data_IF_097905288592
#
_entry.id   IF_097905288592
#
_cell.length_a   1.000
_cell.length_b   1.000
_cell.length_c   1.000
_cell.angle_alpha   90.00
_cell.angle_beta   90.00
_cell.angle_gamma   90.00
#
_symmetry.space_group_name_H-M   'P 1'
#
loop_
_entity.id
_entity.type
_entity.pdbx_description
1 polymer ?
#
# COMPACT_ATOMS: atom_id res chain seq x y z
N UNK A 1 21.86 -32.09 -14.72
CA UNK A 1 22.45 -30.58 -13.78
C UNK A 1 21.63 -30.04 -13.07
N UNK A 2 21.83 -29.93 -11.69
CA UNK A 2 20.75 -28.93 -11.06
C UNK A 2 21.18 -27.61 -11.02
N UNK A 3 20.16 -26.54 -11.25
CA UNK A 3 20.08 -25.26 -12.02
C UNK A 3 20.00 -24.79 -10.48
N UNK A 4 21.32 -24.00 -9.80
CA UNK A 4 21.27 -23.17 -8.88
C UNK A 4 20.19 -21.86 -8.56
N UNK A 5 19.23 -21.79 -7.82
CA UNK A 5 17.91 -21.02 -8.35
C UNK A 5 18.81 -19.46 -7.09
N UNK A 6 18.84 -18.53 -7.95
CA UNK A 6 19.53 -17.62 -7.38
C UNK A 6 18.46 -16.76 -5.90
N UNK A 7 18.94 -16.89 -5.02
CA UNK A 7 18.32 -16.75 -3.64
C UNK A 7 18.64 -15.01 -3.34
N UNK A 8 17.67 -14.38 -4.40
CA UNK A 8 17.66 -12.57 -4.56
C UNK A 8 16.79 -12.48 -3.18
N UNK A 9 17.90 -11.78 -2.47
CA UNK A 9 17.37 -10.85 -1.01
C UNK A 9 16.08 -10.18 -1.14
N UNK A 10 15.52 -10.23 -0.70
CA UNK A 10 14.20 -9.26 -0.84
C UNK A 10 14.64 -7.76 -0.84
N UNK A 11 15.30 -7.26 -1.68
CA UNK A 11 15.17 -5.78 -1.29
C UNK A 11 14.01 -4.88 -1.26
N UNK A 12 13.89 -4.24 0.02
CA UNK A 12 12.84 -3.79 0.35
C UNK A 12 12.86 -2.53 -0.49
N UNK A 13 11.53 -2.54 -1.23
CA UNK A 13 10.93 -2.05 -2.33
C UNK A 13 11.07 -0.44 -1.94
N UNK A 14 12.00 0.29 -2.35
CA UNK A 14 11.92 1.70 -1.86
C UNK A 14 11.08 2.54 -2.88
N UNK A 15 9.56 1.52 -3.32
CA UNK A 15 8.57 2.72 -4.00
C UNK A 15 7.89 3.17 -3.67
N UNK A 16 8.33 5.33 -3.68
CA UNK A 16 7.10 5.78 -3.03
C UNK A 16 5.57 6.01 -3.69
N UNK A 17 4.85 5.77 -2.78
CA UNK A 17 3.47 6.21 -3.57
C UNK A 17 3.41 7.28 -3.82
N UNK A 18 3.76 8.18 -4.95
CA UNK A 18 3.19 9.14 -5.29
C UNK A 18 1.96 9.97 -5.00
N UNK A 19 1.65 8.59 -5.66
CA UNK A 19 -0.10 9.33 -5.21
C UNK A 19 -0.89 9.22 -3.63
N UNK A 20 -0.10 9.09 -2.81
CA UNK A 20 -0.46 9.27 -1.02
C UNK A 20 -1.14 10.71 -1.29
N UNK A 21 -1.88 11.12 -0.67
CA UNK A 21 -3.02 12.61 -0.83
C UNK A 21 -1.93 13.56 -0.03
N UNK A 22 -0.80 13.14 0.65
CA UNK A 22 -0.10 13.92 1.51
C UNK A 22 1.49 14.59 0.78
N UNK A 23 1.88 13.86 -0.74
CA UNK A 23 2.54 13.63 -1.23
C UNK A 23 2.05 14.19 -2.56
N UNK A 24 0.99 13.81 -2.86
CA UNK A 24 0.16 14.37 -4.33
C UNK A 24 -0.24 16.06 -3.56
N UNK A 25 -0.53 16.33 -2.94
CA UNK A 25 -0.69 18.05 -2.49
C UNK A 25 0.65 18.51 -2.93
N UNK A 26 1.82 18.20 -2.63
CA UNK A 26 2.80 18.40 -3.33
C UNK A 26 3.34 18.51 -5.01
N UNK A 27 2.73 17.52 -5.88
CA UNK A 27 2.75 17.30 -6.93
C UNK A 27 1.60 18.22 -7.44
N UNK A 28 0.84 18.40 -7.07
CA UNK A 28 -0.21 19.61 -7.32
C UNK A 28 0.36 20.83 -7.58
N UNK A 29 1.01 21.21 -6.22
CA UNK A 29 1.52 22.62 -6.15
C UNK A 29 2.54 22.69 -7.26
N UNK A 30 3.78 21.63 -7.36
CA UNK A 30 4.57 21.65 -8.47
C UNK A 30 4.24 22.11 -9.35
N UNK A 31 2.98 21.29 -10.18
CA UNK A 31 1.98 21.46 -11.41
C UNK A 31 1.43 22.98 -11.71
N UNK A 32 0.83 23.58 -10.49
CA UNK A 32 0.50 24.75 -10.46
C UNK A 32 1.60 25.81 -10.60
N UNK A 33 3.10 25.73 -9.78
CA UNK A 33 3.95 26.81 -9.96
C UNK A 33 4.59 26.00 -11.19
N UNK A 34 4.58 25.40 -11.93
CA UNK A 34 5.53 24.97 -13.33
C UNK A 34 4.76 25.97 -14.50
N UNK A 35 3.43 26.08 -14.47
CA UNK A 35 2.68 26.87 -15.03
C UNK A 35 2.03 25.81 -16.26
N UNK A 36 1.24 26.76 -16.75
CA UNK A 36 0.87 26.50 -18.72
C UNK A 36 1.73 26.54 -19.14
N UNK A 37 1.77 25.78 -20.65
CA UNK A 37 0.73 24.49 -21.00
C UNK A 37 1.82 23.28 -19.76
N UNK A 38 0.92 22.47 -19.62
CA UNK A 38 1.61 21.32 -18.48
C UNK A 38 2.40 20.95 -18.74
N UNK A 39 4.07 20.62 -18.43
CA UNK A 39 4.97 20.10 -19.27
C UNK A 39 5.83 18.97 -18.71
N UNK A 40 5.65 17.72 -18.62
CA UNK A 40 5.75 16.94 -17.74
C UNK A 40 7.61 17.45 -16.92
N UNK A 41 8.24 17.57 -17.82
CA UNK A 41 9.46 17.62 -17.38
C UNK A 41 9.65 18.96 -16.68
N UNK A 42 9.04 20.18 -16.60
CA UNK A 42 8.74 21.40 -15.96
C UNK A 42 7.98 21.14 -14.48
N UNK A 43 7.26 20.46 -14.77
CA UNK A 43 6.42 20.14 -13.08
C UNK A 43 7.50 18.94 -12.65
N UNK A 44 8.00 17.90 -13.12
CA UNK A 44 8.92 17.12 -12.16
C UNK A 44 10.22 17.99 -11.70
N UNK A 45 10.77 18.72 -12.59
CA UNK A 45 12.24 19.76 -12.33
C UNK A 45 11.53 20.63 -10.86
N UNK A 46 10.01 21.07 -10.67
CA UNK A 46 9.69 22.46 -9.76
C UNK A 46 9.78 21.36 -8.53
N UNK A 47 9.18 19.77 -8.26
CA UNK A 47 8.48 18.86 -7.40
C UNK A 47 10.02 18.47 -7.04
N UNK A 48 11.15 18.23 -7.74
CA UNK A 48 12.48 18.11 -7.58
C UNK A 48 13.35 19.07 -6.79
N UNK A 49 13.22 20.75 -6.99
CA UNK A 49 13.17 22.19 -6.56
C UNK A 49 12.52 21.80 -5.26
N UNK A 50 11.34 21.79 -4.95
CA UNK A 50 10.85 21.95 -4.12
C UNK A 50 11.35 20.86 -2.52
N UNK A 51 11.17 19.58 -3.44
CA UNK A 51 11.74 18.33 -2.59
C UNK A 51 12.42 17.38 -2.79
N UNK A 52 13.86 17.71 -2.68
CA UNK A 52 14.77 16.81 -3.93
C UNK A 52 14.72 15.45 -3.19
N UNK A 53 14.85 15.01 -2.16
CA UNK A 53 14.60 13.94 -1.45
C UNK A 53 13.41 12.89 -1.82
N UNK A 54 11.80 13.63 -1.95
CA UNK A 54 10.89 12.66 -2.29
C UNK A 54 11.10 13.05 -3.84
N UNK A 55 11.23 13.18 -4.01
CA UNK A 55 10.92 13.27 -6.02
C UNK A 55 12.13 12.89 -6.42
N UNK A 56 13.55 13.01 -5.84
CA UNK A 56 14.49 12.46 -6.92
C UNK A 56 14.33 11.14 -7.57
N UNK A 57 13.41 10.54 -7.58
CA UNK A 57 12.93 9.18 -8.71
C UNK A 57 11.85 9.62 -9.64
N UNK A 58 11.32 10.30 -9.17
CA UNK A 58 9.84 10.79 -10.06
C UNK A 58 11.02 11.55 -11.51
N UNK A 59 10.17 10.91 -12.34
CA UNK A 59 10.47 11.13 -13.93
C UNK A 59 9.43 11.74 -14.72
N UNK A 60 9.79 12.57 -15.76
CA UNK A 60 8.52 13.00 -16.70
C UNK A 60 7.71 12.15 -17.69
N UNK A 61 8.40 10.47 -17.56
CA UNK A 61 7.97 9.97 -17.93
C UNK A 61 6.61 9.00 -16.99
N UNK A 62 7.22 9.39 -15.51
CA UNK A 62 5.71 8.62 -14.54
C UNK A 62 5.00 9.55 -15.00
N UNK A 63 5.04 10.96 -14.81
CA UNK A 63 4.33 12.37 -14.79
C UNK A 63 3.67 12.53 -15.91
N UNK A 64 3.72 12.30 -16.96
CA UNK A 64 2.96 12.11 -17.58
C UNK A 64 1.96 10.67 -17.89
N UNK A 65 2.52 9.99 -17.98
CA UNK A 65 0.79 9.14 -17.69
C UNK A 65 0.37 9.09 -16.91
N UNK A 66 0.14 10.38 -15.96
CA UNK A 66 -1.17 10.75 -15.23
C UNK A 66 -1.86 12.05 -15.44
N UNK A 67 -1.16 12.35 -16.66
CA UNK A 67 -1.44 13.87 -16.80
C UNK A 67 -2.59 13.04 -18.44
N UNK A 68 -3.76 13.70 -18.44
CA UNK A 68 -4.78 13.64 -19.13
C UNK A 68 -4.84 14.11 -20.71
N UNK A 69 -3.81 12.96 -21.75
CA UNK A 69 -3.80 13.11 -23.03
C UNK A 69 -4.92 13.97 -24.10
N UNK A 70 -5.87 14.00 -23.81
CA UNK A 70 -7.19 13.81 -24.34
C UNK A 70 -7.61 15.64 -23.62
N UNK A 71 -7.41 15.64 -22.55
CA UNK A 71 -7.60 16.79 -22.51
C UNK A 71 -6.60 17.75 -22.78
N UNK A 72 -5.51 18.06 -23.03
CA UNK A 72 -4.13 18.51 -23.15
C UNK A 72 -4.52 18.98 -24.91
N UNK A 73 -4.66 17.64 -25.62
CA UNK A 73 -4.99 18.01 -26.75
C UNK A 73 -6.18 18.93 -27.41
N UNK A 74 -7.03 19.41 -26.35
CA UNK A 74 -8.08 20.46 -26.62
C UNK A 74 -7.45 21.67 -25.45
N UNK A 75 -6.39 21.76 -25.08
CA UNK A 75 -6.06 22.85 -24.38
C UNK A 75 -6.28 23.18 -22.55
N UNK A 76 -6.90 21.64 -22.69
CA UNK A 76 -7.33 21.89 -20.85
C UNK A 76 -5.89 20.89 -20.25
N UNK A 77 -5.81 21.19 -18.83
CA UNK A 77 -4.55 21.07 -18.21
C UNK A 77 -5.11 19.94 -17.01
N UNK A 78 -5.44 19.02 -16.87
CA UNK A 78 -5.99 18.05 -16.08
C UNK A 78 -5.42 16.74 -15.69
N UNK A 79 -5.28 15.81 -14.45
CA UNK A 79 -4.96 14.81 -14.45
C UNK A 79 -6.25 13.78 -14.67
N UNK A 80 -5.90 12.67 -14.95
CA UNK A 80 -6.52 11.54 -15.53
C UNK A 80 -6.98 11.31 -14.33
N UNK A 81 -8.75 10.99 -14.36
CA UNK A 81 -9.78 10.53 -13.68
C UNK A 81 -9.53 8.97 -12.72
N UNK A 82 -9.08 8.36 -13.17
CA UNK A 82 -8.31 7.13 -13.19
C UNK A 82 -7.22 7.41 -11.62
N UNK A 83 -6.43 8.67 -11.87
CA UNK A 83 -5.27 8.87 -11.04
C UNK A 83 -5.96 9.47 -9.58
N UNK A 84 -6.60 10.55 -9.78
CA UNK A 84 -7.81 11.28 -8.85
C UNK A 84 -8.49 10.28 -7.83
N UNK A 85 -8.94 8.87 -8.58
CA UNK A 85 -9.38 7.62 -8.06
C UNK A 85 -8.52 7.09 -7.28
N UNK A 86 -7.46 6.82 -7.60
CA UNK A 86 -6.19 6.30 -6.62
C UNK A 86 -5.50 7.05 -5.56
N UNK A 87 -5.57 8.40 -6.05
CA UNK A 87 -5.50 9.82 -4.86
C UNK A 87 -6.61 9.57 -3.52
N UNK A 88 -7.52 9.76 -4.11
CA UNK A 88 -8.48 9.72 -2.97
C UNK A 88 -8.39 8.28 -2.38
N UNK A 89 -8.42 7.29 -2.75
CA UNK A 89 -8.19 5.76 -1.83
C UNK A 89 -6.70 5.53 -1.59
N UNK A 90 -6.05 6.14 -1.42
CA UNK A 90 -4.58 6.81 -0.97
C UNK A 90 -4.07 5.49 -0.11
N UNK A 91 -3.75 5.52 0.88
CA UNK A 91 -3.00 3.88 1.08
C UNK A 91 -4.00 2.83 1.53
N UNK A 92 -5.48 2.98 1.28
CA UNK A 92 -6.69 2.21 1.42
C UNK A 92 -5.93 0.71 0.76
N UNK A 93 -5.83 -0.35 1.06
CA UNK A 93 -5.34 -1.49 0.30
C UNK A 93 -6.72 -2.34 -0.81
N UNK A 94 -6.54 -1.44 -1.81
CA UNK A 94 -7.13 -1.73 -2.92
C UNK A 94 -6.58 -2.86 -3.90
N UNK A 95 -5.52 -3.64 -3.30
CA UNK A 95 -5.18 -5.05 -4.21
C UNK A 95 -6.30 -6.00 -4.04
N UNK A 96 -6.70 -6.59 -4.97
CA UNK A 96 -7.11 -7.91 -5.10
C UNK A 96 -5.58 -9.05 -4.58
N UNK A 97 -6.33 -9.05 -2.94
CA UNK A 97 -4.84 -10.10 -2.76
C UNK A 97 -5.30 -10.76 -3.15
N UNK A 98 -4.43 -11.48 -4.01
CA UNK A 98 -4.00 -13.06 -4.60
C UNK A 98 -3.32 -13.94 -3.77
N UNK A 99 -2.91 -13.63 -2.70
CA UNK A 99 -2.85 -14.08 -1.40
C UNK A 99 -3.71 -14.51 -0.48
N UNK A 100 -4.29 -15.95 -0.21
CA UNK A 100 -5.20 -16.72 0.42
C UNK A 100 -4.76 -16.04 1.82
N UNK A 101 -4.85 -16.10 2.89
CA UNK A 101 -5.03 -15.57 4.49
C UNK A 101 -5.13 -16.80 4.42
N UNK A 102 -4.47 -17.66 5.84
CA UNK A 102 -4.42 -18.33 6.15
C UNK A 102 -5.44 -18.85 7.32
N UNK A 103 -6.11 -17.70 7.58
CA UNK A 103 -7.04 -17.55 7.98
C UNK A 103 -8.98 -17.66 7.55
N UNK A 104 -8.52 -17.52 6.06
CA UNK A 104 -9.78 -17.97 5.11
C UNK A 104 -10.47 -19.30 4.32
N UNK A 105 -9.65 -20.56 5.60
CA UNK A 105 -9.88 -21.57 5.41
C UNK A 105 -10.45 -22.34 7.28
N UNK A 106 -10.64 -21.12 7.56
CA UNK A 106 -11.31 -20.97 8.86
C UNK A 106 -12.39 -19.19 9.22
N UNK A 107 -13.39 -19.24 8.25
CA UNK A 107 -13.89 -17.70 8.39
C UNK A 107 -14.94 -17.67 9.56
N UNK A 108 -15.07 -18.04 10.09
CA UNK A 108 -15.47 -18.22 12.06
C UNK A 108 -14.19 -17.69 13.22
N UNK A 109 -13.26 -18.46 12.98
CA UNK A 109 -12.28 -18.08 13.45
C UNK A 109 -11.58 -16.19 13.23
N UNK A 110 -12.06 -15.90 12.04
CA UNK A 110 -11.75 -14.57 11.65
C UNK A 110 -12.95 -13.64 12.59
N UNK A 111 -13.92 -14.12 11.91
CA UNK A 111 -14.98 -13.48 12.51
C UNK A 111 -15.14 -13.16 14.29
N UNK A 112 -14.20 -14.58 14.81
CA UNK A 112 -14.29 -14.24 16.82
C UNK A 112 -13.05 -13.02 16.93
N UNK A 113 -12.48 -13.37 15.88
CA UNK A 113 -11.19 -12.35 16.39
C UNK A 113 -11.49 -10.88 16.43
N UNK A 114 -12.51 -10.57 14.59
CA UNK A 114 -12.80 -9.12 14.40
C UNK A 114 -13.74 -9.04 15.59
N UNK A 115 -14.70 -9.99 16.44
CA UNK A 115 -15.77 -9.23 16.94
C UNK A 115 -15.24 -8.85 18.15
N UNK A 116 -14.02 -9.84 18.56
CA UNK A 116 -13.10 -9.52 19.85
C UNK A 116 -12.52 -7.91 20.03
N UNK A 117 -11.68 -7.80 18.92
CA UNK A 117 -11.12 -6.94 19.00
C UNK A 117 -11.84 -5.15 18.95
N UNK A 118 -13.07 -5.42 18.10
CA UNK A 118 -13.96 -4.13 18.07
C UNK A 118 -14.78 -4.35 19.12
N UNK A 119 -14.95 -5.09 19.78
CA UNK A 119 -15.43 -5.25 21.01
C UNK A 119 -15.10 -4.22 22.17
N UNK A 120 -13.59 -4.78 22.13
CA UNK A 120 -12.25 -3.82 23.03
C UNK A 120 -12.39 -2.35 22.62
N UNK A 121 -12.30 -2.41 21.51
CA UNK A 121 -12.24 -0.48 20.69
C UNK A 121 -13.38 0.02 21.39
N UNK A 122 -14.75 -0.73 20.96
CA UNK A 122 -15.82 0.14 21.27
C UNK A 122 -16.07 -0.02 22.88
N UNK A 123 -15.10 -0.51 23.81
CA UNK A 123 -15.25 -0.07 24.96
C UNK A 123 -14.17 1.21 25.73
N UNK A 124 -13.58 1.92 24.50
CA UNK A 124 -12.59 2.70 24.63
C UNK A 124 -11.60 2.01 25.17
N UNK A 125 -10.74 0.97 25.53
CA UNK A 125 -9.77 0.81 25.41
C UNK A 125 -8.75 0.50 24.56
N UNK A 126 -7.27 0.82 24.73
CA UNK A 126 -6.24 1.22 23.56
C UNK A 126 -5.89 -0.64 23.29
N UNK A 127 -5.96 -0.46 21.98
CA UNK A 127 -5.54 -1.95 21.20
C UNK A 127 -4.12 -1.42 20.65
N UNK A 128 -2.93 -2.32 21.29
CA UNK A 128 -1.63 -2.42 21.13
C UNK A 128 -1.67 -3.43 20.02
N UNK A 129 -0.27 -3.59 19.02
CA UNK A 129 0.22 -4.92 18.79
C UNK A 129 -0.15 -5.87 19.08
N UNK A 130 0.86 -6.05 20.52
CA UNK A 130 0.82 -6.98 21.62
C UNK A 130 -0.24 -7.63 21.98
N UNK A 131 -1.36 -6.81 22.14
CA UNK A 131 -3.05 -7.32 23.10
C UNK A 131 -3.22 -7.50 22.03
N UNK A 132 -3.33 -7.22 20.59
CA UNK A 132 -3.81 -8.03 19.25
C UNK A 132 -3.61 -9.07 19.21
N UNK A 133 -1.72 -9.04 19.40
CA UNK A 133 -1.76 -10.27 19.02
C UNK A 133 -1.97 -12.01 20.47
N UNK A 134 -1.96 -11.11 21.09
CA UNK A 134 -2.28 -11.90 22.38
C UNK A 134 -3.73 -12.68 22.59
N UNK A 135 -4.66 -11.64 22.13
CA UNK A 135 -5.89 -11.96 21.70
C UNK A 135 -6.03 -13.08 19.97
N UNK A 136 -5.32 -13.03 19.55
CA UNK A 136 -5.11 -13.84 17.65
C UNK A 136 -5.15 -15.15 18.55
N UNK A 137 -3.89 -15.51 19.41
CA UNK A 137 -3.04 -16.30 19.18
C UNK A 137 -3.61 -17.22 20.18
N UNK A 138 -4.30 -16.68 21.26
CA UNK A 138 -5.72 -16.78 22.58
C UNK A 138 -6.93 -17.68 21.45
N UNK A 139 -6.98 -16.80 20.63
CA UNK A 139 -8.59 -17.61 20.10
C UNK A 139 -8.01 -18.72 18.88
N UNK A 140 -7.09 -18.63 18.06
CA UNK A 140 -6.34 -19.41 17.01
C UNK A 140 -6.70 -20.85 18.11
N UNK A 141 -5.35 -20.34 18.79
CA UNK A 141 -5.20 -21.94 20.00
C UNK A 141 -6.66 -22.46 20.56
N UNK A 142 -7.23 -21.71 20.87
CA UNK A 142 -8.31 -22.38 21.61
C UNK A 142 -9.19 -22.85 20.65
N UNK A 143 -9.89 -22.40 18.93
CA UNK A 143 -10.42 -23.24 18.36
C UNK A 143 -9.95 -23.64 17.22
N UNK A 144 -8.97 -23.37 16.78
CA UNK A 144 -8.38 -24.14 15.28
C UNK A 144 -6.42 -24.14 15.52
N UNK A 145 -6.12 -25.07 17.01
CA UNK A 145 -4.53 -25.13 17.18
C UNK A 145 -3.81 -25.91 15.84
N UNK A 146 -4.56 -26.62 15.08
CA UNK A 146 -3.72 -27.11 13.88
C UNK A 146 -3.39 -26.06 12.76
N UNK A 147 -4.02 -24.87 12.83
CA UNK A 147 -3.47 -23.70 12.34
C UNK A 147 -1.41 -23.71 12.34
N UNK A 148 -1.13 -23.52 13.67
CA UNK A 148 0.56 -23.63 14.08
C UNK A 148 0.97 -24.70 13.96
N UNK A 149 0.11 -25.77 13.37
CA UNK A 149 1.31 -26.48 12.59
C UNK A 149 1.20 -26.83 11.06
N UNK A 150 0.27 -25.94 10.76
CA UNK A 150 0.45 -26.09 8.79
C UNK A 150 1.32 -25.23 8.70
N UNK A 151 2.26 -26.00 7.74
CA UNK A 151 3.17 -25.43 6.79
C UNK A 151 2.88 -25.29 5.34
N UNK A 152 2.89 -23.64 5.32
CA UNK A 152 3.14 -22.58 4.78
C UNK A 152 4.37 -23.21 3.25
N UNK A 153 4.03 -22.63 1.80
CA UNK A 153 4.35 -23.02 0.96
C UNK A 153 5.74 -22.71 1.13
N UNK A 154 6.57 -21.89 1.67
CA UNK A 154 8.03 -21.67 1.91
C UNK A 154 8.82 -22.83 3.27
N UNK A 155 8.16 -23.59 3.69
CA UNK A 155 8.36 -24.43 4.43
C UNK A 155 8.54 -24.33 5.76
N UNK A 156 7.63 -22.60 6.12
CA UNK A 156 7.38 -22.06 7.72
C UNK A 156 6.14 -22.63 7.95
N UNK A 157 6.14 -22.43 9.16
CA UNK A 157 4.83 -22.73 10.25
C UNK A 157 4.24 -21.31 10.09
N UNK A 158 3.11 -21.13 10.58
CA UNK A 158 2.27 -19.67 10.96
C UNK A 158 2.75 -19.45 11.94
N UNK A 159 3.09 -18.08 12.24
CA UNK A 159 3.15 -17.60 13.74
C UNK A 159 2.86 -16.06 13.30
N UNK A 160 1.75 -15.38 14.49
CA UNK A 160 1.49 -14.68 14.62
C UNK A 160 2.96 -13.53 14.52
N UNK A 161 2.80 -12.78 14.07
CA UNK A 161 4.25 -11.99 13.51
C UNK A 161 4.75 -11.05 15.07
N UNK A 162 5.64 -10.50 15.30
CA UNK A 162 6.44 -10.26 16.13
C UNK A 162 6.20 -8.70 15.89
#
# INVERSE_FOLDING_TARGET
MHGRKPTKALKKARNHNYMQPIIWAQVEAAARKAGKPWSPKGIVETAQKMNPQLFRRLTPQVLGRWIDDEAKSRGEYRWKASVLEKVKHGNAPGGHTTRQGILDSVPEVCEMIKKQLKGIRESGAILNSLSIRGIMVGIIEKHTPELFNRQLTDGTNFRCSE
#
